data_IF_380045195521
#
_entry.id   IF_380045195521
#
_cell.length_a   1.000
_cell.length_b   1.000
_cell.length_c   1.000
_cell.angle_alpha   90.00
_cell.angle_beta   90.00
_cell.angle_gamma   90.00
#
_symmetry.space_group_name_H-M   'P 1'
#
loop_
_entity.id
_entity.type
_entity.pdbx_description
1 polymer ?
#
# COMPACT_ATOMS: atom_id res chain seq x y z
N UNK A 1 -10.50 15.06 -5.34
CA UNK A 1 -9.56 15.41 -6.40
C UNK A 1 -10.02 15.19 -7.87
N UNK A 2 -9.84 16.15 -8.57
CA UNK A 2 -10.35 16.32 -10.20
C UNK A 2 -10.18 15.21 -11.04
N UNK A 3 -11.63 14.30 -11.51
CA UNK A 3 -11.32 13.68 -12.77
C UNK A 3 -10.02 14.13 -13.99
N UNK A 4 -9.78 15.04 -13.94
CA UNK A 4 -8.49 15.52 -14.87
C UNK A 4 -7.11 14.86 -14.16
N UNK A 5 -7.17 15.39 -13.39
CA UNK A 5 -5.48 14.79 -12.32
C UNK A 5 -5.37 13.15 -12.57
N UNK A 6 -6.50 12.65 -12.20
CA UNK A 6 -6.53 11.23 -11.90
C UNK A 6 -6.84 10.42 -13.79
N UNK A 7 -7.09 11.52 -14.36
CA UNK A 7 -7.17 10.87 -16.08
C UNK A 7 -6.04 11.53 -16.90
N UNK A 8 -5.20 12.05 -16.35
CA UNK A 8 -3.67 12.40 -17.18
C UNK A 8 -2.54 11.27 -17.20
N UNK A 9 -2.81 11.29 -18.66
CA UNK A 9 -1.51 9.80 -19.07
C UNK A 9 -0.41 10.04 -17.96
N UNK A 10 0.71 10.98 -17.68
CA UNK A 10 1.48 10.73 -16.76
C UNK A 10 0.95 9.63 -15.12
N UNK A 11 -0.21 10.03 -14.74
CA UNK A 11 -0.02 8.72 -13.44
C UNK A 11 -1.01 7.57 -14.11
N UNK A 12 -1.96 7.74 -15.32
CA UNK A 12 -2.09 6.08 -16.11
C UNK A 12 -0.50 5.41 -16.05
N UNK A 13 0.50 5.62 -16.60
CA UNK A 13 1.91 5.47 -16.77
C UNK A 13 2.27 4.63 -15.46
N UNK A 14 2.66 5.51 -14.51
CA UNK A 14 2.82 5.45 -13.54
C UNK A 14 2.21 4.19 -12.61
N UNK A 15 0.57 4.57 -12.83
CA UNK A 15 0.01 3.45 -12.33
C UNK A 15 0.11 1.78 -12.64
N UNK A 16 0.22 2.13 -14.26
CA UNK A 16 0.89 0.68 -14.70
C UNK A 16 2.17 0.08 -14.38
N UNK A 17 3.23 1.04 -14.56
CA UNK A 17 4.67 0.49 -13.62
C UNK A 17 4.05 0.08 -12.12
N UNK A 18 3.52 0.79 -11.55
CA UNK A 18 3.49 0.53 -9.89
C UNK A 18 2.65 -1.45 -9.97
N UNK A 19 1.48 -1.21 -10.55
CA UNK A 19 0.98 -2.63 -10.66
C UNK A 19 2.11 -3.62 -11.38
N UNK A 20 3.02 -3.65 -11.64
CA UNK A 20 3.91 -4.12 -12.25
C UNK A 20 5.28 -4.65 -11.72
N UNK A 21 5.16 -3.60 -10.45
CA UNK A 21 5.79 -3.99 -9.81
C UNK A 21 5.44 -4.48 -8.50
N UNK A 22 4.16 -4.56 -8.29
CA UNK A 22 3.50 -6.00 -7.56
C UNK A 22 3.25 -6.93 -8.02
N UNK A 23 2.87 -6.78 -9.53
CA UNK A 23 2.82 -8.32 -9.90
C UNK A 23 4.05 -9.18 -9.74
N UNK A 24 5.52 -8.41 -10.06
CA UNK A 24 6.25 -9.25 -9.98
C UNK A 24 7.22 -9.56 -8.70
N UNK A 25 6.89 -8.40 -7.72
CA UNK A 25 7.78 -9.04 -6.38
C UNK A 25 6.66 -8.68 -5.10
N UNK A 26 5.48 -8.87 -5.49
CA UNK A 26 4.06 -9.28 -3.93
C UNK A 26 3.10 -9.83 -4.86
N UNK A 27 3.39 -11.48 -5.70
CA UNK A 27 2.24 -11.73 -6.73
C UNK A 27 1.18 -12.23 -5.43
N UNK A 28 1.79 -13.06 -4.33
CA UNK A 28 0.27 -13.56 -3.10
C UNK A 28 -0.49 -12.21 -3.14
N UNK A 29 0.18 -11.31 -2.73
CA UNK A 29 -0.54 -9.63 -2.01
C UNK A 29 -1.05 -9.40 -3.33
N UNK A 30 -0.92 -9.69 -4.87
CA UNK A 30 -2.28 -9.09 -5.67
C UNK A 30 -3.20 -9.78 -5.76
N UNK A 31 -2.94 -11.09 -5.63
CA UNK A 31 -4.26 -12.20 -5.62
C UNK A 31 -4.76 -11.79 -4.49
N UNK A 32 -4.28 -11.46 -3.19
CA UNK A 32 -4.98 -11.36 -2.09
C UNK A 32 -6.13 -9.69 -2.60
N UNK A 33 -5.21 -9.34 -2.47
CA UNK A 33 -6.11 -7.61 -2.94
C UNK A 33 -7.32 -7.97 -4.43
N UNK A 34 -6.76 -9.10 -5.28
CA UNK A 34 -7.71 -8.84 -6.73
C UNK A 34 -9.23 -9.09 -5.99
N UNK A 35 -8.86 -10.23 -5.13
CA UNK A 35 -9.82 -11.30 -4.58
C UNK A 35 -10.68 -10.35 -3.52
N UNK A 36 -10.08 -9.38 -2.42
CA UNK A 36 -10.66 -8.75 -1.94
C UNK A 36 -11.27 -7.82 -2.21
N UNK A 37 -11.18 -6.85 -2.90
CA UNK A 37 -11.37 -5.90 -3.87
C UNK A 37 -12.42 -6.69 -4.57
N UNK A 38 -12.80 -7.50 -4.90
CA UNK A 38 -13.60 -8.01 -6.02
C UNK A 38 -14.73 -7.99 -5.53
N UNK A 39 -14.99 -8.47 -3.83
CA UNK A 39 -16.10 -9.14 -3.22
C UNK A 39 -16.79 -7.57 -2.31
N UNK A 40 -15.14 -6.82 -2.61
CA UNK A 40 -15.83 -5.31 -2.15
C UNK A 40 -17.05 -3.75 -3.00
N UNK A 41 -16.14 -4.43 -4.41
CA UNK A 41 -16.86 -3.90 -5.71
C UNK A 41 -18.71 -4.84 -5.67
N UNK A 42 -18.49 -6.23 -5.54
CA UNK A 42 -19.49 -6.53 -5.86
C UNK A 42 -20.61 -6.35 -5.06
N UNK A 43 -20.25 -6.30 -3.43
CA UNK A 43 -21.22 -5.76 -2.00
C UNK A 43 -21.53 -4.38 -2.69
N UNK A 44 -20.74 -3.37 -3.22
CA UNK A 44 -21.00 -2.09 -3.47
C UNK A 44 -20.79 -1.54 -5.32
N UNK A 45 -21.65 -1.91 -6.00
CA UNK A 45 -21.62 -1.68 -7.36
C UNK A 45 -21.31 -0.30 -7.57
N UNK A 46 -22.05 0.80 -6.55
CA UNK A 46 -21.82 2.12 -6.90
C UNK A 46 -20.39 2.77 -6.16
N UNK A 47 -19.76 1.92 -5.95
CA UNK A 47 -17.98 2.67 -5.53
C UNK A 47 -17.21 2.55 -6.54
N UNK A 48 -16.54 3.62 -6.67
CA UNK A 48 -15.74 4.09 -7.87
C UNK A 48 -14.24 3.93 -7.14
N UNK A 49 -13.44 3.36 -8.39
CA UNK A 49 -12.20 3.12 -7.76
C UNK A 49 -11.39 4.59 -8.72
N UNK A 50 -10.28 4.89 -7.17
CA UNK A 50 -9.58 6.08 -8.06
C UNK A 50 -8.95 6.00 -9.00
N UNK A 51 -8.41 4.91 -9.69
CA UNK A 51 -8.06 4.76 -11.02
C UNK A 51 -8.53 3.45 -11.37
N UNK A 52 -8.88 3.54 -12.95
CA UNK A 52 -9.30 2.48 -13.50
C UNK A 52 -7.73 1.58 -13.61
N UNK A 53 -7.99 0.16 -12.99
CA UNK A 53 -7.17 -0.80 -13.37
C UNK A 53 -6.10 -0.82 -11.85
N UNK A 54 -6.37 -0.09 -10.92
CA UNK A 54 -5.33 -0.10 -9.85
C UNK A 54 -5.93 -0.80 -8.54
N UNK A 55 -4.63 -1.33 -8.35
CA UNK A 55 -4.71 -2.60 -6.89
C UNK A 55 -5.08 -1.93 -6.34
N UNK A 56 -4.41 -0.56 -5.26
CA UNK A 56 -5.41 0.21 -4.15
C UNK A 56 -6.30 0.73 -3.87
N UNK A 57 -6.92 0.37 -2.76
CA UNK A 57 -8.21 1.44 -2.56
C UNK A 57 -8.14 2.37 -2.16
N UNK A 58 -6.85 3.27 -2.24
CA UNK A 58 -6.94 4.59 -1.63
C UNK A 58 -5.10 5.15 -2.91
N UNK A 59 -4.87 6.61 -2.79
CA UNK A 59 -4.03 7.47 -3.41
C UNK A 59 -4.33 8.48 -2.36
N UNK A 60 -2.90 9.39 -2.21
CA UNK A 60 -2.46 10.37 -1.67
C UNK A 60 -1.84 11.20 -2.55
N UNK A 61 -2.09 12.60 -2.93
CA UNK A 61 -1.22 13.79 -3.71
C UNK A 61 -0.24 14.40 -2.71
N UNK A 62 0.86 14.30 -2.15
CA UNK A 62 1.02 15.24 -1.63
C UNK A 62 1.79 16.29 -2.19
N UNK A 63 1.10 17.46 -2.13
CA UNK A 63 1.41 18.75 -2.69
C UNK A 63 2.67 19.29 -2.15
N UNK A 64 3.21 20.45 -3.14
CA UNK A 64 4.88 21.11 -2.48
C UNK A 64 4.51 22.11 -2.49
N UNK A 65 5.82 23.12 -2.34
CA UNK A 65 6.79 22.75 -3.35
C UNK A 65 7.67 22.05 -2.64
N UNK A 66 7.51 21.79 -1.60
CA UNK A 66 9.25 20.75 -1.07
C UNK A 66 8.26 19.94 0.16
N UNK A 67 7.55 19.31 -0.06
CA UNK A 67 6.53 18.51 1.01
C UNK A 67 7.43 17.79 1.75
N UNK A 68 7.74 17.60 2.94
CA UNK A 68 8.49 16.78 3.98
C UNK A 68 7.28 16.44 4.88
N UNK A 69 7.67 15.02 5.38
CA UNK A 69 7.17 14.55 6.65
C UNK A 69 7.85 13.84 7.81
N UNK A 70 7.28 13.67 8.63
CA UNK A 70 8.14 13.88 9.89
C UNK A 70 8.26 12.29 10.41
N UNK A 71 8.75 11.65 11.15
CA UNK A 71 9.04 10.45 11.32
C UNK A 71 7.32 9.85 11.46
N UNK A 72 6.92 8.42 11.31
CA UNK A 72 5.69 8.18 11.29
C UNK A 72 5.20 6.73 10.63
N UNK A 73 4.39 6.35 10.89
CA UNK A 73 3.75 4.84 10.71
C UNK A 73 2.41 5.39 10.02
N UNK A 74 1.99 4.68 8.92
CA UNK A 74 0.72 4.48 8.29
C UNK A 74 -0.07 3.32 8.91
N UNK A 75 -0.45 3.77 10.11
CA UNK A 75 -1.04 2.36 11.23
C UNK A 75 -2.44 1.96 10.53
N UNK A 76 -3.25 3.17 9.92
CA UNK A 76 -4.30 2.32 9.39
C UNK A 76 -4.42 1.14 8.13
N UNK A 77 -3.05 1.21 7.18
CA UNK A 77 -3.15 0.76 6.29
C UNK A 77 -2.84 -0.98 6.65
N UNK A 78 -3.25 -1.84 5.74
CA UNK A 78 -2.10 -2.98 5.65
C UNK A 78 -1.09 -3.74 6.44
N UNK A 79 -0.90 -4.17 7.54
CA UNK A 79 0.34 -4.12 8.70
C UNK A 79 1.41 -4.97 6.98
N UNK A 80 0.94 -5.89 6.81
CA UNK A 80 1.89 -6.02 5.69
C UNK A 80 1.44 -5.97 4.02
N UNK A 81 0.80 -5.32 4.09
CA UNK A 81 0.46 -4.37 2.48
C UNK A 81 1.91 -4.02 2.34
N UNK A 82 1.77 -3.27 0.95
CA UNK A 82 2.50 -2.55 0.47
C UNK A 82 1.89 -1.19 0.27
N UNK A 83 2.59 -0.31 0.83
CA UNK A 83 1.94 1.04 -0.05
C UNK A 83 3.09 1.44 -0.93
N UNK A 84 2.96 1.87 -2.23
CA UNK A 84 3.64 2.54 -3.28
C UNK A 84 4.20 4.07 -3.04
N UNK A 85 5.03 4.82 -2.76
CA UNK A 85 5.62 6.10 -2.68
C UNK A 85 6.64 6.19 -3.98
N UNK A 86 6.28 7.33 -4.92
CA UNK A 86 6.70 7.76 -5.88
C UNK A 86 6.99 9.24 -5.38
N UNK A 87 9.05 9.45 -5.66
CA UNK A 87 8.70 10.87 -5.42
C UNK A 87 8.98 11.38 -6.57
N UNK A 88 8.79 12.80 -6.86
CA UNK A 88 8.20 13.60 -7.55
C UNK A 88 8.82 15.17 -7.76
N UNK A 89 9.00 16.01 -8.74
CA UNK A 89 9.69 17.39 -8.32
C UNK A 89 10.89 17.30 -9.05
N UNK A 90 11.58 18.27 -8.77
CA UNK A 90 13.29 18.02 -9.41
C UNK A 90 14.22 19.15 -8.57
N UNK A 91 14.53 17.80 -7.83
CA UNK A 91 15.95 18.06 -6.25
C UNK A 91 16.91 16.97 -6.72
N UNK A 92 17.99 17.25 -6.06
CA UNK A 92 19.80 16.64 -6.63
C UNK A 92 19.20 15.88 -5.36
N UNK A 93 19.33 14.45 -5.60
CA UNK A 93 19.25 13.16 -5.21
C UNK A 93 19.99 12.94 -3.94
N UNK A 94 21.63 13.53 -4.50
CA UNK A 94 22.77 13.39 -3.44
C UNK A 94 22.61 14.44 -2.31
N UNK A 95 22.26 15.18 -2.43
CA UNK A 95 21.95 16.28 -1.32
C UNK A 95 20.86 16.58 -0.42
N UNK A 96 19.52 16.02 -0.95
CA UNK A 96 17.99 15.93 -0.39
C UNK A 96 16.83 14.76 -0.54
N UNK A 97 16.01 15.26 -0.22
CA UNK A 97 14.34 14.47 -0.45
C UNK A 97 14.24 12.60 -0.20
N UNK A 98 16.02 12.24 0.57
CA UNK A 98 16.28 10.91 0.77
C UNK A 98 15.11 10.47 1.49
N UNK A 99 15.12 9.05 1.19
CA UNK A 99 13.76 8.69 2.35
C UNK A 99 14.27 7.76 3.33
N UNK A 100 13.82 7.86 4.54
CA UNK A 100 14.63 7.08 5.64
C UNK A 100 13.78 6.11 6.44
N UNK A 101 14.43 5.04 6.69
CA UNK A 101 13.45 3.77 6.72
C UNK A 101 14.28 3.71 8.72
N UNK A 102 13.61 3.98 9.36
CA UNK A 102 13.86 4.21 10.73
C UNK A 102 14.44 2.99 11.90
N UNK A 103 13.41 2.25 11.67
CA UNK A 103 13.66 0.74 11.94
C UNK A 103 14.29 -0.09 11.57
N UNK A 104 14.69 0.23 10.21
CA UNK A 104 16.22 -0.41 9.37
C UNK A 104 17.64 0.36 9.37
N UNK A 105 17.22 1.21 10.27
CA UNK A 105 18.47 2.34 10.04
C UNK A 105 19.29 2.68 9.09
N UNK A 106 18.01 2.83 8.21
CA UNK A 106 18.60 2.82 6.60
C UNK A 106 18.02 4.16 6.13
N UNK A 107 19.17 4.97 4.91
CA UNK A 107 18.88 5.88 4.66
C UNK A 107 18.86 5.85 3.21
N UNK A 108 18.20 5.82 2.09
CA UNK A 108 17.86 5.92 0.83
C UNK A 108 17.87 6.95 0.15
N UNK A 109 18.84 7.19 -0.45
CA UNK A 109 18.74 7.78 -1.55
C UNK A 109 17.47 7.74 -2.70
N UNK A 110 17.05 8.75 -2.81
CA UNK A 110 15.20 8.28 -3.52
C UNK A 110 14.92 9.35 -4.75
N UNK A 111 15.68 9.17 -6.29
CA UNK A 111 15.51 10.00 -7.22
C UNK A 111 14.65 10.34 -7.11
N UNK A 112 13.83 11.81 -7.84
CA UNK A 112 12.91 12.25 -8.46
C UNK A 112 12.48 11.30 -9.78
N UNK A 113 11.25 10.73 -9.91
CA UNK A 113 10.58 10.07 -10.47
C UNK A 113 11.11 8.46 -10.39
N UNK A 114 11.23 8.50 -9.56
CA UNK A 114 11.51 6.87 -8.52
C UNK A 114 10.24 6.41 -7.75
N UNK A 115 9.90 4.99 -7.78
CA UNK A 115 8.81 4.38 -6.93
C UNK A 115 9.46 3.48 -6.13
N UNK A 116 9.34 3.25 -4.81
CA UNK A 116 9.80 2.43 -3.78
C UNK A 116 8.67 1.59 -3.02
N UNK A 117 8.80 0.56 -2.88
CA UNK A 117 7.26 -0.26 -2.07
C UNK A 117 7.60 -0.49 -0.60
N UNK A 118 7.25 0.30 0.23
CA UNK A 118 7.45 -0.12 1.50
C UNK A 118 5.82 -0.87 2.39
N UNK A 119 6.10 -1.61 3.62
CA UNK A 119 5.17 -2.22 4.68
C UNK A 119 5.09 -0.78 5.59
N UNK A 120 4.63 0.35 4.99
CA UNK A 120 4.29 1.42 5.63
C UNK A 120 3.60 1.68 6.97
N UNK A 121 2.82 0.92 7.08
CA UNK A 121 2.15 0.70 8.56
C UNK A 121 3.04 0.07 9.78
N UNK A 122 3.90 -1.01 9.14
CA UNK A 122 4.83 -1.23 10.71
C UNK A 122 6.20 -0.82 9.96
N UNK A 123 6.65 -0.25 8.81
CA UNK A 123 7.97 0.41 8.78
C UNK A 123 7.74 1.98 8.93
N UNK A 124 8.70 2.69 10.16
CA UNK A 124 8.49 3.66 10.47
C UNK A 124 9.72 4.47 9.89
N UNK A 125 9.24 5.43 8.76
CA UNK A 125 9.47 6.11 7.68
C UNK A 125 9.52 7.83 7.93
N UNK A 126 10.15 8.57 6.97
CA UNK A 126 10.32 10.03 6.93
C UNK A 126 11.00 10.10 5.69
N UNK A 127 10.39 11.54 5.05
CA UNK A 127 11.21 11.79 3.77
C UNK A 127 12.39 13.76 3.94
N UNK A 128 13.66 13.76 3.69
CA UNK A 128 14.30 14.76 4.24
C UNK A 128 14.30 16.10 3.30
N UNK A 129 14.13 17.21 3.84
CA UNK A 129 13.74 18.27 2.69
C UNK A 129 14.79 18.65 1.88
N UNK A 130 14.16 19.06 0.42
CA UNK A 130 15.18 19.40 -0.61
C UNK A 130 15.80 20.99 -0.49
N UNK A 131 16.67 21.22 -1.24
CA UNK A 131 17.20 22.48 -1.63
C UNK A 131 15.87 23.81 -1.37
N UNK A 132 15.97 25.02 -1.35
CA UNK A 132 15.54 26.08 -1.37
C UNK A 132 14.86 26.67 -2.80
N UNK A 133 15.94 26.56 -3.81
CA UNK A 133 15.25 26.91 -5.16
C UNK A 133 14.62 25.03 -5.52
N UNK A 134 14.29 24.02 -4.93
CA UNK A 134 14.01 23.11 -5.22
C UNK A 134 12.79 22.60 -5.49
N UNK A 135 12.31 21.86 -5.45
CA UNK A 135 11.21 20.68 -5.68
C UNK A 135 10.56 19.63 -5.00
N UNK A 136 9.56 19.58 -4.43
CA UNK A 136 9.44 17.76 -4.17
C UNK A 136 7.95 17.70 -4.04
N UNK A 137 7.48 16.69 -4.12
CA UNK A 137 5.73 16.12 -4.03
C UNK A 137 5.90 14.65 -4.27
N UNK A 138 4.56 14.06 -3.78
CA UNK A 138 5.32 12.79 -4.02
C UNK A 138 3.47 12.27 -4.05
N UNK A 139 3.48 10.89 -4.45
CA UNK A 139 1.99 10.18 -5.16
C UNK A 139 2.38 8.85 -4.11
N UNK A 140 1.17 8.60 -3.24
CA UNK A 140 1.31 7.56 -2.47
C UNK A 140 0.06 6.49 -2.71
N UNK A 141 0.22 5.57 -2.43
CA UNK A 141 -0.99 4.48 -3.11
C UNK A 141 -0.82 3.27 -2.09
N UNK A 142 -2.24 3.35 -1.09
CA UNK A 142 -2.40 2.05 0.12
C UNK A 142 -3.87 1.79 -0.07
N UNK A 143 -3.87 0.84 0.81
CA UNK A 143 -5.33 -0.22 1.10
C UNK A 143 -5.18 -0.05 2.57
N UNK A 144 -5.85 0.71 2.99
CA UNK A 144 -6.42 0.23 4.70
C UNK A 144 -6.80 -1.18 5.22
N UNK A 145 -6.12 -1.07 6.26
CA UNK A 145 -5.99 -2.50 7.04
C UNK A 145 -7.78 -3.21 7.26
N UNK A 146 -8.64 -1.81 7.76
CA UNK A 146 -9.66 -1.45 7.83
C UNK A 146 -10.91 -2.28 7.06
N UNK A 147 -10.53 -1.90 5.31
CA UNK A 147 -11.18 -2.50 4.51
C UNK A 147 -11.18 -4.30 4.52
N UNK A 148 -10.02 -4.33 4.52
CA UNK A 148 -10.05 -5.93 4.94
C UNK A 148 -10.70 -6.77 5.64
N UNK A 149 -10.60 -6.17 7.35
CA UNK A 149 -11.46 -6.53 7.99
C UNK A 149 -12.79 -6.27 8.20
N UNK A 150 -13.64 -5.76 7.31
CA UNK A 150 -14.98 -5.31 6.92
C UNK A 150 -15.13 -6.15 6.22
N UNK A 151 -14.58 -7.00 4.95
CA UNK A 151 -15.06 -7.83 4.02
C UNK A 151 -14.89 -8.83 4.73
N UNK A 152 -13.78 -9.39 5.87
CA UNK A 152 -13.53 -10.31 7.09
C UNK A 152 -14.40 -10.58 7.52
N UNK A 153 -15.27 -9.58 8.29
CA UNK A 153 -16.22 -9.62 9.17
C UNK A 153 -17.92 -10.13 8.18
N UNK A 154 -17.69 -10.31 6.84
CA UNK A 154 -19.14 -10.26 6.14
C UNK A 154 -19.52 -9.18 5.55
N UNK A 155 -19.05 -7.84 5.71
CA UNK A 155 -19.41 -6.36 5.90
C UNK A 155 -19.83 -5.58 6.73
N UNK A 156 -19.42 -6.19 8.36
CA UNK A 156 -20.40 -5.50 9.28
C UNK A 156 -18.49 -5.22 9.96
N UNK A 157 -19.73 -4.30 10.75
CA UNK A 157 -18.23 -3.49 11.99
C UNK A 157 -17.48 -4.59 12.47
N UNK A 158 -16.61 -4.31 13.50
CA UNK A 158 -16.10 -5.09 14.45
C UNK A 158 -16.66 -5.59 15.47
N UNK A 159 -17.47 -4.44 16.46
CA UNK A 159 -18.84 -4.11 17.24
C UNK A 159 -20.52 -5.35 16.58
N UNK A 160 -20.71 -5.44 15.89
CA UNK A 160 -21.45 -5.99 15.18
C UNK A 160 -21.06 -7.66 15.18
N UNK A 161 -19.84 -7.88 14.04
CA UNK A 161 -19.19 -9.11 14.23
C UNK A 161 -19.16 -9.94 15.80
N UNK A 162 -18.77 -8.80 16.55
CA UNK A 162 -18.53 -9.28 17.79
C UNK A 162 -19.67 -9.83 18.28
N UNK A 163 -20.93 -9.09 18.31
CA UNK A 163 -22.44 -9.21 18.61
C UNK A 163 -23.06 -10.51 18.35
N UNK A 164 -22.68 -11.00 16.51
CA UNK A 164 -23.02 -11.81 15.73
C UNK A 164 -22.33 -12.77 15.66
N UNK A 165 -21.34 -12.92 15.45
CA UNK A 165 -20.34 -14.35 16.01
C UNK A 165 -20.71 -15.06 16.30
N UNK A 166 -20.79 -16.54 16.20
CA UNK A 166 -20.80 -17.82 17.10
C UNK A 166 -19.74 -18.22 17.84
N UNK A 167 -19.76 -19.02 18.79
CA UNK A 167 -18.60 -19.49 19.66
C UNK A 167 -17.83 -20.20 19.29
N UNK A 168 -18.55 -20.71 18.25
CA UNK A 168 -17.10 -21.81 17.20
C UNK A 168 -16.49 -20.91 16.28
N UNK A 169 -16.72 -19.60 15.83
CA UNK A 169 -15.99 -18.76 14.51
C UNK A 169 -15.63 -18.23 15.37
N UNK A 170 -15.77 -17.50 16.97
CA UNK A 170 -14.91 -16.73 17.61
C UNK A 170 -14.06 -17.26 18.13
N UNK A 171 -14.24 -18.52 18.40
CA UNK A 171 -12.61 -19.68 18.87
C UNK A 171 -11.94 -20.21 17.70
N UNK A 172 -12.37 -19.92 16.18
CA UNK A 172 -11.40 -20.03 15.39
C UNK A 172 -10.67 -18.79 15.22
N UNK A 173 -11.34 -17.68 15.31
CA UNK A 173 -10.41 -16.41 14.97
C UNK A 173 -9.25 -16.38 16.09
N UNK A 174 -9.46 -16.26 17.36
CA UNK A 174 -8.65 -16.24 18.47
C UNK A 174 -7.48 -17.31 18.08
N UNK A 175 -7.46 -18.23 17.59
CA UNK A 175 -6.52 -19.38 17.04
C UNK A 175 -5.75 -19.04 16.12
N UNK A 176 -6.84 -18.18 15.02
CA UNK A 176 -5.98 -17.44 13.81
C UNK A 176 -5.38 -16.73 13.98
N UNK A 177 -5.99 -15.70 15.31
CA UNK A 177 -5.06 -14.36 15.29
C UNK A 177 -3.47 -14.74 16.28
N UNK A 178 -3.56 -16.00 17.03
CA UNK A 178 -1.83 -16.06 17.23
C UNK A 178 -1.29 -16.48 16.69
N UNK A 179 -1.41 -17.39 15.20
CA UNK A 179 -0.62 -17.54 14.45
C UNK A 179 -0.63 -16.73 12.90
N UNK A 180 -1.62 -15.69 13.13
CA UNK A 180 -1.50 -14.86 11.69
C UNK A 180 -0.45 -14.27 11.44
N UNK A 181 0.43 -13.54 12.25
CA UNK A 181 1.86 -13.05 11.75
C UNK A 181 2.56 -14.03 11.32
N UNK A 182 2.65 -15.33 11.08
CA UNK A 182 3.51 -16.14 10.07
C UNK A 182 2.67 -15.97 8.51
N UNK A 183 1.22 -16.39 8.87
CA UNK A 183 0.50 -16.05 7.11
C UNK A 183 0.80 -15.09 6.55
N UNK A 184 0.63 -13.80 7.49
CA UNK A 184 0.71 -12.28 7.07
C UNK A 184 1.77 -12.09 6.40
N UNK A 185 3.21 -12.87 6.77
CA UNK A 185 4.31 -12.43 6.66
C UNK A 185 4.82 -13.39 5.28
N UNK A 186 4.12 -14.43 5.16
CA UNK A 186 4.17 -15.92 4.46
C UNK A 186 3.14 -15.61 2.71
N UNK A 187 2.87 -14.04 3.08
CA UNK A 187 1.97 -13.07 1.68
C UNK A 187 3.89 -12.35 1.46
N UNK A 188 4.62 -12.32 1.55
CA UNK A 188 6.08 -11.67 0.69
C UNK A 188 6.39 -12.77 0.00
N UNK A 189 6.86 -12.81 -1.03
CA UNK A 189 7.39 -13.68 -1.92
C UNK A 189 9.11 -13.76 -1.48
N UNK A 190 9.57 -14.70 -1.25
CA UNK A 190 11.48 -15.07 -1.22
C UNK A 190 11.88 -15.32 -2.58
N UNK A 191 13.13 -14.62 -2.30
CA UNK A 191 14.11 -14.75 -4.04
C UNK A 191 13.84 -16.10 -4.70
N UNK A 192 13.62 -17.41 -3.81
CA UNK A 192 13.76 -18.74 -4.05
C UNK A 192 12.39 -18.78 -4.47
N UNK A 193 11.02 -18.48 -4.27
CA UNK A 193 9.80 -18.50 -4.38
C UNK A 193 9.22 -17.38 -5.54
N UNK A 194 9.93 -16.39 -5.47
CA UNK A 194 9.20 -15.45 -6.66
C UNK A 194 8.98 -16.28 -8.11
N UNK A 195 9.53 -17.33 -8.41
CA UNK A 195 9.11 -17.23 -9.83
C UNK A 195 7.79 -18.24 -9.81
N UNK A 196 8.06 -19.52 -8.60
CA UNK A 196 6.87 -20.19 -8.42
C UNK A 196 5.33 -19.47 -7.89
N UNK A 197 5.84 -18.41 -7.48
CA UNK A 197 4.46 -17.65 -6.95
C UNK A 197 4.04 -16.67 -8.01
N UNK A 198 4.51 -16.28 -8.97
CA UNK A 198 4.25 -15.35 -10.21
C UNK A 198 3.15 -16.47 -10.52
N UNK A 199 3.96 -17.89 -11.53
CA UNK A 199 3.15 -18.75 -12.10
C UNK A 199 2.08 -18.91 -11.45
N UNK A 200 1.66 -19.08 -10.15
CA UNK A 200 0.48 -19.37 -9.16
C UNK A 200 -0.43 -18.20 -9.05
N UNK A 201 -0.17 -16.90 -9.32
CA UNK A 201 -1.31 -16.00 -9.00
C UNK A 201 -1.69 -15.40 -10.30
N UNK A 202 -1.08 -16.34 -11.33
CA UNK A 202 -2.36 -16.13 -12.58
C UNK A 202 -3.44 -16.82 -12.35
#
# INVERSE_FOLDING_TARGET
MSNELLGHDYFKRLLGFVNKLMWIFAPLLVSFYAVQMGMLMARYPNLTRNFVGTLFAACTFNFGPRTITVPHLDFGNLSWGWCAITALGWFDLDVGGHLILWDLKLVIRFPPGSTIMIPSAICRHSNVPVGPEETRFSLTRYTAGGLFKWIRNSFKSDDDFARTVSREEKAARASEAATRWETDVAMYSTVDSLATDILNSE
#
